data_IF_581826202691
#
_entry.id   IF_581826202691
#
_cell.length_a   1.000
_cell.length_b   1.000
_cell.length_c   1.000
_cell.angle_alpha   90.00
_cell.angle_beta   90.00
_cell.angle_gamma   90.00
#
_symmetry.space_group_name_H-M   'P 1'
#
loop_
_entity.id
_entity.type
_entity.pdbx_description
1 polymer ?
#
# COMPACT_ATOMS: atom_id res chain seq x y z
N UNK A 1 16.97 7.22 8.64
CA UNK A 1 16.82 5.56 8.04
C UNK A 1 16.59 5.39 9.59
N UNK A 2 15.87 4.16 10.03
CA UNK A 2 15.67 3.31 11.00
C UNK A 2 16.59 2.13 11.12
N UNK A 3 17.18 1.56 10.65
CA UNK A 3 17.95 0.50 10.81
C UNK A 3 19.26 0.54 11.96
N UNK A 4 19.28 1.79 11.61
CA UNK A 4 21.06 1.65 12.57
C UNK A 4 20.61 2.23 14.38
N UNK A 5 18.97 2.79 14.20
CA UNK A 5 18.93 3.04 15.47
C UNK A 5 18.16 1.29 16.18
N UNK A 6 17.34 0.43 15.35
CA UNK A 6 17.01 -0.57 15.93
C UNK A 6 18.66 -1.50 16.11
N UNK A 7 19.82 -1.29 15.54
CA UNK A 7 20.57 -1.65 15.81
C UNK A 7 21.43 -1.70 16.98
N UNK A 8 21.51 -0.31 17.21
CA UNK A 8 21.75 0.11 18.35
C UNK A 8 21.06 -0.35 19.75
N UNK A 9 19.62 -0.14 19.26
CA UNK A 9 18.62 -0.74 20.52
C UNK A 9 19.12 -2.37 20.52
N UNK A 10 19.46 -2.85 20.09
CA UNK A 10 19.77 -4.29 19.92
C UNK A 10 21.23 -4.64 20.99
N UNK A 11 21.61 -3.40 21.26
CA UNK A 11 23.13 -3.58 21.86
C UNK A 11 22.49 -3.93 23.27
N UNK A 12 21.65 -3.21 23.74
CA UNK A 12 21.12 -3.23 24.88
C UNK A 12 20.17 -4.30 25.39
N UNK A 13 19.71 -5.37 24.39
CA UNK A 13 19.24 -6.45 24.66
C UNK A 13 19.84 -8.00 25.28
N UNK A 14 19.55 -8.52 26.02
CA UNK A 14 20.40 -9.49 26.42
C UNK A 14 20.74 -10.61 24.51
N UNK A 15 21.81 -11.27 24.72
CA UNK A 15 22.61 -12.07 23.48
C UNK A 15 21.92 -13.19 23.46
N UNK A 16 21.02 -13.76 23.84
CA UNK A 16 19.81 -14.76 23.96
C UNK A 16 18.92 -14.68 23.95
N UNK A 17 18.06 -14.01 22.87
CA UNK A 17 16.64 -13.36 22.71
C UNK A 17 15.87 -14.27 21.26
N UNK A 18 14.61 -13.72 21.70
CA UNK A 18 13.84 -14.37 20.22
C UNK A 18 13.50 -12.89 19.65
N UNK A 19 13.65 -12.99 18.60
CA UNK A 19 13.06 -11.98 17.51
C UNK A 19 12.03 -12.66 16.35
N UNK A 20 10.77 -11.50 16.30
CA UNK A 20 9.76 -11.73 15.59
C UNK A 20 9.85 -10.50 15.00
N UNK A 21 10.11 -11.07 13.42
CA UNK A 21 9.82 -9.66 12.27
C UNK A 21 8.89 -10.21 11.43
N UNK A 22 8.11 -8.93 11.02
CA UNK A 22 6.94 -9.33 10.33
C UNK A 22 7.25 -7.96 9.24
N UNK A 23 6.70 -8.48 8.24
CA UNK A 23 7.08 -7.68 7.07
C UNK A 23 6.62 -7.77 6.11
N UNK A 24 5.71 -6.79 5.30
CA UNK A 24 4.51 -6.92 4.17
C UNK A 24 5.47 -6.68 3.06
N UNK A 25 7.09 -6.59 2.78
CA UNK A 25 7.84 -6.30 1.65
C UNK A 25 9.08 -6.59 2.02
N UNK A 26 9.89 -7.01 0.99
CA UNK A 26 10.82 -8.01 1.21
C UNK A 26 12.29 -6.73 0.59
N UNK A 27 12.53 -5.90 0.89
CA UNK A 27 13.76 -5.11 0.23
C UNK A 27 15.32 -5.52 0.80
N UNK A 28 16.06 -5.21 0.25
CA UNK A 28 17.55 -6.24 0.47
C UNK A 28 17.68 -5.55 2.08
N UNK A 29 17.49 -4.05 2.42
CA UNK A 29 17.81 -4.01 3.97
C UNK A 29 17.19 -4.89 5.16
N UNK A 30 16.00 -5.55 4.28
CA UNK A 30 15.55 -6.43 5.36
C UNK A 30 15.82 -7.62 5.27
N UNK A 31 15.82 -8.21 4.18
CA UNK A 31 17.45 -9.04 3.93
C UNK A 31 18.75 -9.45 5.02
N UNK A 32 18.89 -8.41 5.05
CA UNK A 32 20.82 -8.36 5.42
C UNK A 32 20.14 -7.97 6.77
N UNK A 33 19.30 -7.41 7.43
CA UNK A 33 19.18 -7.49 8.64
C UNK A 33 18.77 -8.56 9.34
N UNK A 34 17.97 -9.60 8.44
CA UNK A 34 17.59 -10.86 9.15
C UNK A 34 18.46 -11.56 9.12
N UNK A 35 19.83 -11.68 7.90
CA UNK A 35 20.79 -12.51 7.98
C UNK A 35 21.79 -12.08 9.13
N UNK A 36 21.68 -11.12 9.45
CA UNK A 36 22.82 -10.45 10.65
C UNK A 36 22.11 -10.70 12.08
N UNK A 37 20.55 -10.56 12.50
CA UNK A 37 20.60 -11.09 13.49
C UNK A 37 19.63 -11.28 13.93
N UNK A 38 19.44 -12.86 12.47
CA UNK A 38 18.03 -13.51 12.63
C UNK A 38 18.35 -14.94 11.73
N UNK A 39 20.02 -15.43 11.88
CA UNK A 39 20.26 -16.59 10.78
C UNK A 39 19.58 -17.45 10.55
N UNK A 40 19.20 -17.83 12.02
CA UNK A 40 18.00 -19.70 11.76
C UNK A 40 16.24 -18.93 11.96
N UNK A 41 16.20 -18.12 11.36
CA UNK A 41 14.94 -17.84 12.07
C UNK A 41 14.06 -18.69 11.03
N UNK A 42 12.99 -19.14 11.31
CA UNK A 42 11.82 -20.15 10.57
C UNK A 42 11.21 -18.92 9.79
N UNK A 43 11.21 -19.13 8.57
CA UNK A 43 10.63 -18.33 7.68
C UNK A 43 9.45 -18.41 7.25
N UNK A 44 8.48 -17.98 7.51
CA UNK A 44 6.67 -18.36 7.14
C UNK A 44 6.51 -17.17 6.06
N UNK A 45 6.65 -17.56 4.52
CA UNK A 45 6.46 -16.61 3.58
C UNK A 45 5.30 -17.19 2.57
N UNK A 46 3.98 -16.21 3.02
CA UNK A 46 2.59 -16.41 2.71
C UNK A 46 2.82 -15.25 1.29
N UNK A 47 3.75 -14.39 0.66
CA UNK A 47 2.88 -14.04 -0.37
C UNK A 47 3.71 -14.89 -1.15
N UNK A 48 2.67 -15.03 -2.16
CA UNK A 48 3.20 -15.39 -3.90
C UNK A 48 3.58 -14.27 -4.14
N UNK A 49 4.82 -13.95 -4.74
CA UNK A 49 5.59 -13.32 -5.65
C UNK A 49 4.75 -12.39 -6.12
N UNK A 50 4.92 -11.41 -5.68
CA UNK A 50 3.98 -10.11 -6.33
C UNK A 50 4.84 -10.13 -7.89
N UNK A 51 4.55 -11.13 -8.44
CA UNK A 51 5.05 -11.24 -9.72
C UNK A 51 4.07 -9.75 -10.60
N UNK A 52 4.27 -8.78 -11.16
CA UNK A 52 3.64 -8.08 -12.27
C UNK A 52 3.16 -9.00 -13.53
N UNK A 53 3.44 -10.54 -13.29
CA UNK A 53 2.89 -11.49 -14.33
C UNK A 53 1.37 -11.17 -14.90
N UNK A 54 1.10 -10.73 -15.99
CA UNK A 54 -0.35 -10.45 -15.77
C UNK A 54 -0.68 -9.17 -15.78
N UNK A 55 0.10 -8.18 -15.55
CA UNK A 55 -0.15 -7.00 -14.93
C UNK A 55 0.34 -5.96 -15.93
N UNK A 56 -0.44 -5.67 -17.25
CA UNK A 56 0.00 -4.68 -17.99
C UNK A 56 -0.29 -3.28 -17.72
N UNK A 57 1.49 -2.62 -17.51
CA UNK A 57 1.62 -1.24 -17.26
C UNK A 57 1.37 -0.15 -18.30
N UNK A 58 1.00 0.93 -17.85
CA UNK A 58 1.15 2.45 -18.78
C UNK A 58 0.91 3.21 -18.07
N UNK A 59 1.42 4.38 -19.24
CA UNK A 59 1.58 5.41 -18.65
C UNK A 59 1.02 6.98 -19.21
N UNK A 60 0.29 7.70 -18.85
CA UNK A 60 0.06 8.41 -19.53
C UNK A 60 0.28 10.16 -19.14
N UNK A 61 1.17 11.32 -19.91
CA UNK A 61 1.57 12.29 -19.64
C UNK A 61 0.55 12.98 -19.13
N UNK A 62 0.26 14.18 -18.37
CA UNK A 62 -1.06 14.73 -18.15
C UNK A 62 -0.29 15.75 -17.09
N UNK A 63 -0.83 16.95 -17.59
CA UNK A 63 -1.18 18.34 -16.33
C UNK A 63 -1.89 17.82 -15.25
N UNK A 64 -1.63 18.35 -13.71
CA UNK A 64 -1.99 18.31 -12.77
C UNK A 64 -3.38 18.30 -12.99
N UNK A 65 -3.61 19.78 -13.93
CA UNK A 65 -5.37 19.94 -14.29
C UNK A 65 -6.33 19.09 -15.22
N UNK A 66 -5.40 18.24 -15.83
CA UNK A 66 -5.62 17.54 -16.84
C UNK A 66 -6.18 15.94 -16.47
N UNK A 67 -5.66 15.56 -14.70
CA UNK A 67 -5.64 14.46 -14.14
C UNK A 67 -7.04 13.69 -13.78
N UNK A 68 -8.16 14.70 -13.73
CA UNK A 68 -9.28 14.02 -13.40
C UNK A 68 -10.08 14.40 -14.56
N UNK A 69 -10.32 14.62 -15.48
CA UNK A 69 -10.58 14.74 -16.50
C UNK A 69 -10.05 13.42 -17.80
N UNK A 70 -8.56 13.18 -17.75
CA UNK A 70 -8.19 12.04 -18.19
C UNK A 70 -8.49 10.88 -17.13
N UNK A 71 -8.51 10.83 -16.08
CA UNK A 71 -9.28 9.79 -15.27
C UNK A 71 -10.89 9.06 -15.50
N UNK A 72 -11.47 10.58 -15.82
CA UNK A 72 -12.96 10.02 -16.25
C UNK A 72 -13.13 9.64 -17.75
N UNK A 73 -12.39 10.26 -18.15
CA UNK A 73 -12.32 8.96 -19.96
C UNK A 73 -11.70 8.06 -19.83
N UNK A 74 -10.67 7.37 -18.92
CA UNK A 74 -10.35 6.31 -18.65
C UNK A 74 -11.61 5.70 -17.83
N UNK A 75 -12.40 5.88 -17.18
CA UNK A 75 -13.63 5.53 -17.10
C UNK A 75 -15.04 5.25 -17.59
N UNK A 76 -15.14 5.90 -18.77
CA UNK A 76 -16.00 5.69 -19.95
C UNK A 76 -15.22 5.26 -20.49
N UNK A 77 -14.00 4.52 -21.43
CA UNK A 77 -13.45 3.62 -22.09
C UNK A 77 -12.78 2.41 -21.72
N UNK A 78 -12.91 2.60 -20.43
CA UNK A 78 -12.21 0.52 -19.79
C UNK A 78 -13.45 0.51 -18.83
N UNK A 79 -14.00 -0.97 -19.22
CA UNK A 79 -14.37 -1.88 -18.58
C UNK A 79 -13.76 -2.37 -17.51
N UNK A 80 -14.48 -1.45 -16.26
CA UNK A 80 -13.97 -1.86 -15.16
C UNK A 80 -15.17 -2.65 -14.03
N UNK A 81 -14.62 -3.39 -13.50
CA UNK A 81 -15.57 -4.31 -12.87
C UNK A 81 -15.27 -3.43 -10.95
N UNK A 82 -13.55 -3.34 -10.87
CA UNK A 82 -13.21 -2.67 -9.85
C UNK A 82 -11.88 -1.73 -9.70
N UNK A 83 -11.92 -0.77 -9.26
CA UNK A 83 -11.16 -0.08 -9.21
C UNK A 83 -9.81 0.50 -7.86
N UNK A 84 -8.75 0.35 -8.39
CA UNK A 84 -8.40 1.59 -6.80
C UNK A 84 -7.29 2.35 -7.17
N UNK A 85 -7.39 3.76 -6.92
CA UNK A 85 -6.24 4.73 -7.20
C UNK A 85 -5.83 5.25 -6.10
N UNK A 86 -4.50 5.67 -6.04
CA UNK A 86 -3.82 6.08 -5.31
C UNK A 86 -3.76 7.23 -5.40
N UNK A 87 -3.06 8.15 -4.56
CA UNK A 87 -2.94 9.14 -4.17
C UNK A 87 -1.95 9.99 -3.10
N UNK A 88 -0.79 10.91 -3.22
CA UNK A 88 -0.17 10.99 -2.68
C UNK A 88 -0.25 11.68 -1.17
N UNK A 89 -1.43 12.28 -0.72
CA UNK A 89 -1.29 12.79 0.29
C UNK A 89 -3.10 12.30 0.56
N UNK A 90 -3.08 12.76 2.02
CA UNK A 90 -4.74 12.08 2.62
C UNK A 90 -5.91 13.73 2.22
N UNK A 91 -5.11 14.36 2.00
CA UNK A 91 -6.11 15.67 1.68
C UNK A 91 -6.83 15.65 0.29
N UNK A 92 -5.69 14.91 -0.81
CA UNK A 92 -5.71 14.64 -2.34
C UNK A 92 -7.24 13.08 -2.18
N UNK A 93 -6.97 12.19 -1.68
CA UNK A 93 -7.32 10.99 -1.56
C UNK A 93 -8.93 11.44 -1.31
N UNK A 94 -9.25 13.12 -0.28
CA UNK A 94 -11.02 13.13 -0.11
C UNK A 94 -11.09 13.80 -1.33
N UNK A 95 -10.47 14.52 -1.50
CA UNK A 95 -10.74 15.53 -2.61
C UNK A 95 -11.29 15.13 -4.11
N UNK A 96 -10.10 13.60 -4.38
CA UNK A 96 -10.62 12.96 -5.57
C UNK A 96 -11.77 12.15 -5.29
N UNK A 97 -12.11 11.64 -4.02
CA UNK A 97 -13.39 10.69 -3.66
C UNK A 97 -14.51 12.01 -4.16
N UNK A 98 -14.47 13.24 -3.39
CA UNK A 98 -15.39 14.31 -3.83
C UNK A 98 -15.62 14.50 -5.15
N UNK A 99 -15.09 14.83 -5.92
CA UNK A 99 -15.15 14.85 -7.22
C UNK A 99 -15.85 13.83 -8.00
N UNK A 100 -15.16 12.51 -7.55
CA UNK A 100 -15.72 11.48 -8.50
C UNK A 100 -17.10 11.15 -8.30
N UNK A 101 -17.37 11.12 -6.95
CA UNK A 101 -18.63 11.47 -6.15
C UNK A 101 -20.13 11.92 -6.81
N UNK A 102 -19.37 13.21 -7.24
CA UNK A 102 -20.18 14.63 -7.80
C UNK A 102 -20.10 14.30 -9.44
N UNK A 103 -19.38 13.51 -9.88
CA UNK A 103 -19.40 13.28 -11.45
C UNK A 103 -19.87 11.58 -11.69
N UNK A 104 -20.64 11.03 -10.50
CA UNK A 104 -22.15 9.76 -10.25
C UNK A 104 -21.50 8.96 -10.20
N UNK A 105 -20.00 8.93 -9.57
CA UNK A 105 -19.43 7.53 -9.55
C UNK A 105 -19.72 7.22 -8.20
N UNK A 106 -19.91 5.44 -7.98
CA UNK A 106 -19.45 5.15 -6.68
C UNK A 106 -18.44 4.96 -6.36
N UNK A 107 -18.01 5.67 -5.30
CA UNK A 107 -16.66 4.89 -4.66
C UNK A 107 -16.59 5.12 -3.15
N UNK A 108 -15.95 4.52 -2.42
CA UNK A 108 -15.46 4.55 -0.71
C UNK A 108 -13.59 5.38 -1.14
N UNK A 109 -13.38 5.68 0.28
CA UNK A 109 -12.42 6.60 0.34
C UNK A 109 -11.60 5.66 1.68
N UNK A 110 -10.01 5.55 1.18
CA UNK A 110 -9.31 5.04 2.74
C UNK A 110 -7.88 5.94 2.69
N UNK A 111 -7.69 6.79 4.07
CA UNK A 111 -6.25 7.28 4.40
C UNK A 111 -5.37 6.61 5.41
N UNK A 112 -4.63 7.25 5.64
CA UNK A 112 -3.61 7.35 6.82
C UNK A 112 -4.43 7.60 8.48
N UNK A 113 -4.90 9.01 8.45
CA UNK A 113 -5.73 9.54 9.39
C UNK A 113 -7.34 8.99 9.83
N UNK A 114 -7.70 8.00 9.01
CA UNK A 114 -9.01 7.28 9.46
C UNK A 114 -8.77 6.57 10.79
N UNK A 115 -9.41 6.75 11.95
CA UNK A 115 -9.42 5.33 12.75
C UNK A 115 -9.31 3.68 11.89
N UNK A 116 -8.77 3.11 12.56
CA UNK A 116 -8.21 1.77 11.86
C UNK A 116 -9.44 0.69 11.75
N UNK A 117 -10.83 0.82 13.14
CA UNK A 117 -11.76 0.14 12.39
C UNK A 117 -12.26 0.82 11.74
N UNK A 118 -12.32 2.27 11.38
CA UNK A 118 -13.38 3.06 9.78
C UNK A 118 -12.74 2.23 8.33
N UNK A 119 -11.43 2.29 8.78
CA UNK A 119 -10.77 1.65 7.37
C UNK A 119 -10.63 0.32 7.21
N UNK A 120 -11.16 -0.79 8.06
CA UNK A 120 -11.35 -2.41 7.86
C UNK A 120 -12.63 -2.27 7.72
N UNK A 121 -13.55 -1.53 7.89
CA UNK A 121 -14.88 -1.76 7.62
C UNK A 121 -15.34 -1.16 5.67
N UNK A 122 -14.39 0.00 5.59
CA UNK A 122 -14.82 0.47 4.01
C UNK A 122 -13.39 -0.34 3.34
N UNK A 123 -12.55 -1.46 3.85
CA UNK A 123 -12.13 -2.14 3.20
C UNK A 123 -12.97 -3.27 2.57
N UNK A 124 -13.92 -3.94 3.92
CA UNK A 124 -14.31 -5.37 3.69
C UNK A 124 -15.74 -5.03 2.65
N UNK A 125 -16.28 -3.71 2.86
CA UNK A 125 -17.57 -2.84 2.00
C UNK A 125 -17.05 -3.40 0.68
N UNK A 126 -15.64 -2.16 0.18
CA UNK A 126 -15.17 -2.46 -0.94
C UNK A 126 -14.99 -4.04 -1.55
N UNK A 127 -14.54 -4.88 -0.58
CA UNK A 127 -14.23 -6.17 -1.05
C UNK A 127 -15.96 -7.11 -1.54
N UNK A 128 -16.39 -6.63 -1.06
CA UNK A 128 -18.50 -7.16 -0.98
C UNK A 128 -19.13 -7.20 -2.01
N UNK A 129 -18.36 -5.54 -3.11
CA UNK A 129 -18.88 -5.13 -4.16
C UNK A 129 -19.94 -3.97 -3.92
#
# INVERSE_FOLDING_TARGET
EFQPIIEDLLEFLPKERQILMYSATFPMSIVDFKNKHMPEAHEINLMDELTLKGVTQFYAFVEERQKVHCLNTLFSKLQINQAIIFCNSVTRVELLAKKITELGFSCFFIHSRMYQSHRNRVFHDFRNG
#
